data_IF_022573471160
#
_entry.id   IF_022573471160
#
_cell.length_a   1.000
_cell.length_b   1.000
_cell.length_c   1.000
_cell.angle_alpha   90.00
_cell.angle_beta   90.00
_cell.angle_gamma   90.00
#
_symmetry.space_group_name_H-M   'P 1'
#
loop_
_entity.id
_entity.type
_entity.pdbx_description
1 polymer ?
#
# COMPACT_ATOMS: atom_id res chain seq x y z
N UNK A 1 37.24 -21.89 15.44
CA UNK A 1 37.79 -21.33 16.78
C UNK A 1 38.10 -19.73 16.45
N UNK A 2 38.66 -19.08 15.52
CA UNK A 2 38.54 -17.52 15.51
C UNK A 2 37.52 -17.11 14.30
N UNK A 3 36.60 -18.04 13.99
CA UNK A 3 35.53 -17.50 13.01
C UNK A 3 34.32 -17.40 14.39
N UNK A 4 34.14 -18.29 15.21
CA UNK A 4 33.59 -18.29 16.31
C UNK A 4 33.44 -17.40 17.05
N UNK A 5 34.92 -16.78 17.65
CA UNK A 5 34.76 -15.61 18.24
C UNK A 5 34.07 -14.16 17.48
N UNK A 6 34.16 -13.96 16.50
CA UNK A 6 34.00 -12.80 15.58
C UNK A 6 32.74 -13.17 15.42
N UNK A 7 31.56 -14.06 15.65
CA UNK A 7 30.26 -14.09 15.49
C UNK A 7 29.65 -13.74 16.77
N UNK A 8 30.30 -14.42 17.45
CA UNK A 8 30.04 -14.04 19.34
C UNK A 8 30.07 -12.77 19.55
N UNK A 9 31.23 -11.94 19.09
CA UNK A 9 30.92 -10.27 19.15
C UNK A 9 30.18 -9.56 18.78
N UNK A 10 29.94 -9.82 17.08
CA UNK A 10 29.22 -9.41 16.40
C UNK A 10 27.65 -9.55 16.49
N UNK A 11 27.01 -11.22 17.12
CA UNK A 11 26.03 -11.22 17.68
C UNK A 11 25.56 -10.35 18.95
N UNK A 12 26.90 -10.02 19.53
CA UNK A 12 26.51 -9.50 20.76
C UNK A 12 26.48 -8.04 20.97
N UNK A 13 26.90 -7.24 19.90
CA UNK A 13 27.15 -5.98 19.27
C UNK A 13 25.76 -5.59 18.43
N UNK A 14 24.81 -6.64 18.05
CA UNK A 14 23.85 -6.36 17.25
C UNK A 14 22.67 -5.57 17.99
N UNK A 15 22.15 -3.87 17.71
CA UNK A 15 20.87 -3.52 18.56
C UNK A 15 19.99 -4.20 18.37
N UNK A 16 18.54 -4.89 19.01
CA UNK A 16 17.78 -5.36 18.72
C UNK A 16 16.94 -4.27 17.41
N UNK A 17 16.51 -5.34 16.15
CA UNK A 17 15.69 -4.65 15.44
C UNK A 17 14.31 -4.66 15.90
N UNK A 18 14.23 -3.44 15.62
CA UNK A 18 12.75 -2.79 16.35
C UNK A 18 11.91 -3.64 15.63
N UNK A 19 10.81 -4.47 15.54
CA UNK A 19 9.82 -5.08 15.31
C UNK A 19 8.92 -4.32 14.24
N UNK A 20 9.12 -4.28 12.85
CA UNK A 20 8.09 -3.65 12.08
C UNK A 20 6.43 -3.72 12.25
N UNK A 21 5.74 -2.56 12.68
CA UNK A 21 4.41 -2.62 13.21
C UNK A 21 3.53 -3.54 12.26
N UNK A 22 2.15 -4.19 12.68
CA UNK A 22 1.52 -4.54 11.88
C UNK A 22 1.35 -4.46 10.53
N UNK A 23 1.57 -4.91 9.20
CA UNK A 23 1.44 -4.66 7.94
C UNK A 23 0.37 -4.20 7.41
N UNK A 24 -0.61 -4.69 7.99
CA UNK A 24 -1.97 -3.79 7.90
C UNK A 24 -2.35 -2.48 8.22
N UNK A 25 -1.32 -2.27 9.24
CA UNK A 25 -1.89 -0.67 9.83
C UNK A 25 -1.19 0.29 8.95
N UNK A 26 0.18 -0.23 8.27
CA UNK A 26 0.72 0.70 7.37
C UNK A 26 0.15 0.69 5.69
N UNK A 27 -0.03 -0.71 5.84
CA UNK A 27 -1.37 -0.74 4.21
C UNK A 27 -2.49 0.06 4.24
N UNK A 28 -3.12 0.41 5.56
CA UNK A 28 -4.80 0.64 5.60
C UNK A 28 -4.78 2.19 6.00
N UNK A 29 -3.20 3.02 6.31
CA UNK A 29 -2.71 4.14 6.64
C UNK A 29 -2.47 4.67 5.09
N UNK A 30 -1.57 3.61 4.37
CA UNK A 30 -1.57 4.70 3.24
C UNK A 30 -2.99 4.34 1.84
N UNK A 31 -3.90 3.66 2.39
CA UNK A 31 -4.51 3.05 1.25
C UNK A 31 -6.20 4.31 1.76
N UNK A 32 -5.95 4.99 2.96
CA UNK A 32 -6.46 6.32 3.84
C UNK A 32 -6.17 7.20 2.96
N UNK A 33 -4.68 7.47 3.00
CA UNK A 33 -4.32 8.65 2.17
C UNK A 33 -4.99 8.68 0.92
N UNK A 34 -4.06 7.78 0.10
CA UNK A 34 -4.66 7.75 -1.40
C UNK A 34 -6.39 7.97 -1.46
N UNK A 35 -6.96 7.23 -1.04
CA UNK A 35 -8.65 7.60 -0.62
C UNK A 35 -9.08 9.05 -0.84
N UNK A 36 -8.24 9.77 0.65
CA UNK A 36 -8.32 11.22 0.63
C UNK A 36 -7.65 12.33 -0.25
N UNK A 37 -6.29 11.94 -0.85
CA UNK A 37 -6.20 12.33 -1.97
C UNK A 37 -7.00 12.38 -3.32
N UNK A 38 -7.61 11.20 -3.65
CA UNK A 38 -8.75 11.39 -4.59
C UNK A 38 -9.89 12.15 -4.06
N UNK A 39 -10.48 12.11 -2.66
CA UNK A 39 -12.03 12.43 -2.54
C UNK A 39 -11.36 14.12 -2.63
N UNK A 40 -10.46 14.63 -2.40
CA UNK A 40 -9.80 16.06 -2.35
C UNK A 40 -9.98 16.59 -3.69
N UNK A 41 -9.53 15.86 -4.64
CA UNK A 41 -9.03 15.69 -6.43
C UNK A 41 -10.49 16.15 -6.91
N UNK A 42 -11.78 15.11 -6.65
CA UNK A 42 -12.83 15.11 -6.85
C UNK A 42 -13.74 15.97 -6.73
N UNK A 43 -13.71 16.75 -5.10
CA UNK A 43 -14.31 17.52 -4.76
C UNK A 43 -13.53 18.85 -5.82
N UNK A 44 -12.54 18.80 -5.88
CA UNK A 44 -12.06 20.32 -6.58
C UNK A 44 -12.41 20.53 -7.81
N UNK A 45 -12.18 19.13 -8.88
CA UNK A 45 -12.53 19.41 -10.35
C UNK A 45 -13.88 18.74 -10.73
N UNK A 46 -14.57 18.37 -9.28
CA UNK A 46 -15.87 17.81 -10.03
C UNK A 46 -16.03 16.60 -10.85
N UNK A 47 -17.08 15.77 -10.62
CA UNK A 47 -17.56 14.55 -11.24
C UNK A 47 -17.38 14.38 -12.87
N UNK A 48 -16.66 13.16 -13.48
CA UNK A 48 -16.42 13.40 -14.97
C UNK A 48 -18.02 13.12 -15.56
N UNK A 49 -18.43 13.84 -16.06
CA UNK A 49 -19.80 13.71 -16.50
C UNK A 49 -19.95 12.43 -17.32
N UNK A 50 -19.10 11.97 -18.08
CA UNK A 50 -19.14 10.80 -19.20
C UNK A 50 -18.93 9.21 -18.16
N UNK A 51 -18.80 9.66 -16.64
CA UNK A 51 -18.33 8.07 -15.73
C UNK A 51 -19.45 7.67 -15.71
N UNK A 52 -20.78 7.76 -15.62
CA UNK A 52 -21.74 6.77 -15.53
C UNK A 52 -21.97 5.93 -17.18
N UNK A 53 -21.56 6.96 -18.67
CA UNK A 53 -21.47 5.95 -19.64
C UNK A 53 -20.53 4.95 -19.99
N UNK A 54 -19.46 5.18 -19.36
CA UNK A 54 -18.55 4.45 -19.37
C UNK A 54 -17.82 3.43 -18.73
N UNK A 55 -18.48 3.53 -17.39
CA UNK A 55 -18.74 2.45 -16.61
C UNK A 55 -19.35 1.19 -17.28
N UNK A 56 -20.20 1.92 -18.09
CA UNK A 56 -21.06 0.69 -19.00
C UNK A 56 -20.34 0.01 -20.05
N UNK A 57 -18.77 0.55 -20.41
CA UNK A 57 -18.23 0.17 -21.32
C UNK A 57 -17.83 -1.50 -21.16
N UNK A 58 -17.90 -2.91 -22.16
CA UNK A 58 -17.68 -4.03 -21.51
C UNK A 58 -16.04 -3.88 -21.37
N UNK A 59 -15.19 -3.60 -21.43
CA UNK A 59 -13.32 -3.21 -21.44
C UNK A 59 -13.78 -2.67 -19.78
N UNK A 60 -14.35 -1.64 -19.65
CA UNK A 60 -13.73 -0.93 -18.20
C UNK A 60 -14.74 -1.87 -17.20
N UNK A 61 -16.23 -2.86 -17.50
CA UNK A 61 -16.51 -3.90 -16.77
C UNK A 61 -15.52 -4.94 -16.42
N UNK A 62 -14.55 -5.60 -17.51
CA UNK A 62 -14.21 -6.85 -17.40
C UNK A 62 -12.73 -6.20 -16.84
N UNK A 63 -12.07 -5.27 -16.57
CA UNK A 63 -11.05 -4.23 -15.68
C UNK A 63 -11.81 -3.76 -14.45
N UNK A 64 -12.87 -3.57 -13.85
CA UNK A 64 -13.72 -3.75 -12.74
C UNK A 64 -13.29 -5.18 -11.96
N UNK A 65 -14.07 -6.50 -12.59
CA UNK A 65 -13.78 -7.34 -12.06
C UNK A 65 -12.65 -7.88 -12.24
N UNK A 66 -11.77 -7.84 -12.74
CA UNK A 66 -10.36 -8.21 -12.52
C UNK A 66 -9.79 -7.41 -11.38
N UNK A 67 -9.81 -6.17 -10.92
CA UNK A 67 -9.55 -6.06 -9.91
C UNK A 67 -9.85 -6.04 -8.63
N UNK A 68 -10.89 -6.96 -8.42
CA UNK A 68 -11.88 -8.01 -7.38
C UNK A 68 -11.10 -9.21 -7.12
N UNK A 69 -10.64 -9.80 -8.44
CA UNK A 69 -10.39 -11.31 -8.61
C UNK A 69 -8.72 -11.36 -8.13
#
# INVERSE_FOLDING_TARGET
MQTEELIGRLAAELRPVRRLGPPVRQATLWLALAAAAMVLAVAHYGFRHDLAARMHLPYEVAQWLASVA
#
